data_IF_399550121804
#
_entry.id   IF_399550121804
#
_cell.length_a   1.000
_cell.length_b   1.000
_cell.length_c   1.000
_cell.angle_alpha   90.00
_cell.angle_beta   90.00
_cell.angle_gamma   90.00
#
_symmetry.space_group_name_H-M   'P 1'
#
loop_
_entity.id
_entity.type
_entity.pdbx_description
1 polymer ?
#
# COMPACT_ATOMS: atom_id res chain seq x y z
N UNK A 1 -34.20 14.26 9.16
CA UNK A 1 -34.27 13.72 7.86
C UNK A 1 -33.05 14.21 7.32
N UNK A 2 -31.67 13.59 6.93
CA UNK A 2 -30.59 14.03 6.26
C UNK A 2 -31.02 12.67 5.34
N UNK A 3 -31.21 13.94 4.30
CA UNK A 3 -30.95 13.37 2.50
C UNK A 3 -29.70 12.65 2.25
N UNK A 4 -29.77 11.60 1.99
CA UNK A 4 -29.03 10.51 2.07
C UNK A 4 -28.51 11.71 0.67
N UNK A 5 -26.73 11.23 0.32
CA UNK A 5 -26.10 11.72 -0.94
C UNK A 5 -26.17 11.10 -1.89
N UNK A 6 -26.54 11.83 -2.74
CA UNK A 6 -27.24 11.07 -4.23
C UNK A 6 -26.23 9.89 -4.31
N UNK A 7 -26.43 8.86 -4.90
CA UNK A 7 -25.30 7.73 -5.55
C UNK A 7 -25.18 7.44 -6.69
N UNK A 8 -25.35 8.78 -7.61
CA UNK A 8 -24.46 8.86 -9.19
C UNK A 8 -23.39 9.87 -8.73
N UNK A 9 -22.43 9.78 -8.05
CA UNK A 9 -20.96 9.90 -8.90
C UNK A 9 -20.93 9.48 -9.67
N UNK A 10 -20.98 10.30 -10.75
CA UNK A 10 -20.62 10.49 -12.32
C UNK A 10 -19.20 9.24 -12.47
N UNK A 11 -19.27 8.56 -12.55
CA UNK A 11 -17.74 7.84 -12.88
C UNK A 11 -17.12 8.83 -13.99
N UNK A 12 -16.47 9.31 -13.71
CA UNK A 12 -16.24 10.54 -14.81
C UNK A 12 -14.53 9.92 -15.31
N UNK A 13 -14.91 9.10 -16.11
CA UNK A 13 -13.51 8.51 -16.94
C UNK A 13 -12.29 9.40 -16.25
N UNK A 14 -10.94 8.92 -16.09
CA UNK A 14 -9.62 9.55 -15.22
C UNK A 14 -9.33 9.81 -17.05
N UNK A 15 -9.19 11.16 -16.91
CA UNK A 15 -8.51 12.48 -17.88
C UNK A 15 -7.42 12.10 -18.34
N UNK A 16 -6.70 11.32 -17.45
CA UNK A 16 -5.64 11.01 -17.36
C UNK A 16 -4.96 9.09 -18.62
N UNK A 17 -4.10 9.19 -18.66
CA UNK A 17 -3.74 8.67 -20.31
C UNK A 17 -2.60 7.19 -19.21
N UNK A 18 -2.72 6.25 -19.29
CA UNK A 18 -1.41 5.37 -18.80
C UNK A 18 -0.36 5.18 -19.80
N UNK A 19 -0.66 5.29 -21.05
CA UNK A 19 0.24 5.86 -21.99
C UNK A 19 1.56 6.10 -21.82
N UNK A 20 0.87 7.95 -21.18
CA UNK A 20 1.75 9.02 -20.99
C UNK A 20 2.86 9.36 -19.95
N UNK A 21 1.66 9.03 -18.85
CA UNK A 21 2.04 9.30 -16.95
C UNK A 21 1.30 8.16 -16.63
N UNK A 22 1.81 6.73 -16.59
CA UNK A 22 0.86 6.05 -15.34
C UNK A 22 0.85 6.50 -13.89
N UNK A 23 1.83 6.72 -13.84
CA UNK A 23 2.09 7.21 -12.02
C UNK A 23 1.35 8.42 -11.76
N UNK A 24 1.54 9.69 -12.31
CA UNK A 24 0.54 10.57 -12.42
C UNK A 24 -1.24 10.19 -12.36
N UNK A 25 -1.47 9.17 -13.12
CA UNK A 25 -2.64 8.73 -13.57
C UNK A 25 -3.24 8.08 -12.32
N UNK A 26 -2.19 7.09 -11.72
CA UNK A 26 -2.55 6.29 -10.63
C UNK A 26 -2.89 7.22 -9.40
N UNK A 27 -2.22 8.46 -9.47
CA UNK A 27 -2.76 9.48 -8.29
C UNK A 27 -3.68 10.02 -8.21
N UNK A 28 -4.20 10.47 -9.92
CA UNK A 28 -5.46 10.97 -10.21
C UNK A 28 -6.90 10.29 -9.81
N UNK A 29 -6.17 8.92 -10.07
CA UNK A 29 -7.93 7.69 -9.78
C UNK A 29 -7.41 7.76 -8.11
N UNK A 30 -6.44 7.17 -7.67
CA UNK A 30 -6.95 6.70 -6.04
C UNK A 30 -6.72 7.97 -5.09
N UNK A 31 -6.14 9.62 -5.41
CA UNK A 31 -5.87 10.49 -4.57
C UNK A 31 -6.85 11.76 -5.11
N UNK A 32 -6.68 11.98 -5.85
CA UNK A 32 -7.83 13.67 -7.06
C UNK A 32 -9.26 12.68 -6.70
N UNK A 33 -9.42 11.71 -7.11
CA UNK A 33 -10.68 11.33 -7.45
C UNK A 33 -11.27 10.71 -6.11
N UNK A 34 -10.67 9.33 -6.02
CA UNK A 34 -11.09 8.13 -5.11
C UNK A 34 -11.41 9.12 -3.40
N UNK A 35 -9.94 9.64 -3.34
CA UNK A 35 -9.84 10.15 -1.17
C UNK A 35 -10.47 11.42 -1.19
N UNK A 36 -10.28 12.55 -2.31
CA UNK A 36 -10.65 13.96 -2.28
C UNK A 36 -12.55 13.44 -2.32
N UNK A 37 -13.07 12.68 -3.21
CA UNK A 37 -14.19 12.79 -3.55
C UNK A 37 -15.33 12.10 -2.34
N UNK A 38 -14.43 11.09 -1.93
CA UNK A 38 -14.78 10.79 -0.47
C UNK A 38 -15.09 12.36 0.96
N UNK A 39 -13.80 12.54 1.09
CA UNK A 39 -13.64 13.98 1.75
C UNK A 39 -14.95 14.95 1.15
N UNK A 40 -15.12 15.20 -0.30
CA UNK A 40 -15.88 16.66 -0.74
C UNK A 40 -17.61 15.98 -0.40
N UNK A 41 -17.54 14.48 -0.33
CA UNK A 41 -19.06 13.71 -0.17
C UNK A 41 -18.87 13.58 1.77
N UNK A 42 -18.03 14.20 2.06
CA UNK A 42 -17.71 14.72 4.02
C UNK A 42 -17.78 13.32 4.42
N UNK A 43 -16.61 12.21 3.97
CA UNK A 43 -16.93 11.24 4.84
C UNK A 43 -15.20 11.95 5.72
N UNK A 44 -15.88 11.80 7.04
CA UNK A 44 -14.81 12.00 8.22
C UNK A 44 -14.78 10.98 9.23
N UNK A 45 -13.30 10.35 9.69
CA UNK A 45 -12.24 10.63 8.66
C UNK A 45 -12.24 10.26 7.31
N UNK A 46 -11.37 10.91 6.17
CA UNK A 46 -11.37 9.75 5.04
C UNK A 46 -11.02 8.78 4.73
N UNK A 47 -11.50 7.81 4.19
CA UNK A 47 -11.07 6.20 4.33
C UNK A 47 -9.51 6.09 2.76
N UNK A 48 -8.74 5.34 3.41
CA UNK A 48 -7.73 5.35 2.16
C UNK A 48 -8.41 4.69 0.86
N UNK A 49 -7.49 5.06 -0.30
CA UNK A 49 -8.33 4.32 -1.11
C UNK A 49 -8.09 2.83 -1.29
N UNK A 50 -7.21 2.56 -1.11
CA UNK A 50 -6.96 1.38 -0.90
C UNK A 50 -6.61 0.51 0.61
N UNK A 51 -6.14 -0.77 1.18
CA UNK A 51 -6.59 -1.49 2.23
C UNK A 51 -7.32 -0.07 3.04
N UNK A 52 -8.40 0.05 3.01
CA UNK A 52 -9.22 0.89 3.61
C UNK A 52 -9.31 0.25 5.08
N UNK A 53 -9.77 -0.85 5.25
CA UNK A 53 -9.91 -1.09 6.65
C UNK A 53 -9.02 -1.32 7.61
N UNK A 54 -9.11 -0.66 8.28
CA UNK A 54 -7.58 -0.43 9.54
C UNK A 54 -8.36 -2.11 10.40
N UNK A 55 -7.79 -2.60 10.80
CA UNK A 55 -7.30 -3.58 11.94
C UNK A 55 -7.21 -2.95 13.15
N UNK A 56 -6.26 -1.86 13.24
CA UNK A 56 -5.23 -1.43 14.45
C UNK A 56 -4.14 -0.89 13.93
N UNK A 57 -3.75 0.00 15.28
CA UNK A 57 -2.47 1.13 15.12
C UNK A 57 -1.98 0.36 16.34
N UNK A 58 -0.21 0.25 16.26
CA UNK A 58 -0.03 0.49 17.23
C UNK A 58 1.04 1.26 17.74
N UNK A 59 2.09 1.90 18.83
CA UNK A 59 3.34 2.54 18.66
C UNK A 59 4.04 1.74 19.32
N UNK A 60 5.05 1.57 18.63
CA UNK A 60 6.63 0.58 19.37
C UNK A 60 7.83 1.01 18.75
N UNK A 61 8.79 -0.02 18.97
CA UNK A 61 10.09 0.69 18.52
C UNK A 61 10.82 -0.51 17.77
N UNK A 62 11.65 -0.13 16.49
CA UNK A 62 12.07 -1.08 15.90
C UNK A 62 13.60 -0.77 16.44
N UNK A 63 14.28 -2.55 16.69
CA UNK A 63 15.54 -2.50 17.33
C UNK A 63 16.36 -3.00 16.28
N UNK A 64 17.07 -2.42 15.77
CA UNK A 64 18.52 -2.91 15.00
C UNK A 64 18.85 -4.36 15.80
N UNK A 65 19.52 -5.79 14.98
CA UNK A 65 20.13 -6.51 15.88
C UNK A 65 22.08 -6.06 16.36
N UNK A 66 22.09 -6.29 17.70
CA UNK A 66 22.76 -5.70 18.39
C UNK A 66 24.42 -7.10 17.74
N UNK A 67 24.25 -8.04 17.33
CA UNK A 67 25.18 -8.57 16.69
C UNK A 67 25.12 -9.06 14.97
N UNK A 68 24.50 -7.71 14.31
CA UNK A 68 24.49 -7.79 12.63
C UNK A 68 25.89 -7.70 12.38
N UNK A 69 25.61 -8.70 11.38
CA UNK A 69 27.21 -8.86 10.55
C UNK A 69 27.61 -8.02 10.09
N UNK A 70 28.97 -7.53 9.66
CA UNK A 70 29.18 -5.85 9.14
C UNK A 70 28.66 -6.01 7.44
N UNK A 71 29.07 -7.01 7.31
CA UNK A 71 27.96 -6.68 6.01
C UNK A 71 26.39 -6.20 5.63
N UNK A 72 26.00 -6.36 6.63
CA UNK A 72 24.88 -5.94 6.99
C UNK A 72 24.15 -4.70 7.46
N UNK A 73 25.16 -4.36 7.61
CA UNK A 73 24.77 -2.72 8.48
C UNK A 73 25.05 -1.61 7.64
N UNK A 74 24.24 -1.56 6.54
CA UNK A 74 23.85 -0.59 5.76
C UNK A 74 22.76 0.86 6.01
N UNK A 75 22.83 1.53 5.93
CA UNK A 75 21.52 2.84 5.86
C UNK A 75 20.76 2.46 6.98
N UNK A 76 19.51 2.16 7.02
CA UNK A 76 18.50 2.28 8.29
C UNK A 76 19.76 1.00 9.62
N UNK A 77 20.03 0.25 9.02
CA UNK A 77 20.60 -1.02 10.11
C UNK A 77 22.36 -0.61 10.19
N UNK A 78 22.72 0.75 9.61
CA UNK A 78 24.17 0.59 9.85
C UNK A 78 24.45 0.95 11.30
N UNK A 79 23.55 0.76 12.55
CA UNK A 79 23.91 1.02 13.79
C UNK A 79 23.07 -0.24 14.19
N UNK A 80 23.74 -1.29 14.95
CA UNK A 80 23.25 -2.27 15.74
C UNK A 80 23.05 -1.79 16.95
N UNK A 81 21.88 -2.37 17.37
CA UNK A 81 21.32 -2.27 18.66
C UNK A 81 20.68 -0.63 18.68
N UNK A 82 20.44 -0.02 17.69
CA UNK A 82 19.96 1.36 17.63
C UNK A 82 18.48 1.08 17.78
N UNK A 83 17.79 1.76 18.21
CA UNK A 83 15.87 1.90 18.35
C UNK A 83 15.45 2.83 17.65
N UNK A 84 14.74 2.42 16.68
CA UNK A 84 13.86 3.86 16.40
C UNK A 84 12.35 3.55 16.56
N UNK A 85 11.78 5.08 16.90
CA UNK A 85 10.08 5.06 17.65
C UNK A 85 9.55 4.56 16.35
N UNK A 86 8.30 3.76 15.95
CA UNK A 86 8.05 3.06 15.03
C UNK A 86 6.26 3.51 15.41
N UNK A 87 5.09 3.70 14.50
CA UNK A 87 4.05 3.57 14.29
C UNK A 87 3.77 2.69 13.24
N UNK A 88 2.69 1.50 13.54
CA UNK A 88 2.49 0.32 12.87
C UNK A 88 1.11 0.28 12.49
N UNK A 89 0.38 0.12 11.26
CA UNK A 89 -1.02 0.10 10.69
C UNK A 89 -0.75 -1.48 10.24
N UNK A 90 -2.07 -2.18 11.02
CA UNK A 90 -2.31 -3.37 10.00
C UNK A 90 -3.81 -2.82 9.64
N UNK A 91 -4.23 -3.52 7.72
CA UNK A 91 -4.85 -3.46 7.42
C UNK A 91 -4.78 -4.72 6.15
N UNK A 92 -6.18 -3.90 5.58
CA UNK A 92 -6.85 -5.33 4.57
C UNK A 92 -7.39 -4.68 3.50
N UNK A 93 -7.24 -4.56 2.00
CA UNK A 93 -7.88 -4.40 0.85
C UNK A 93 -8.84 -5.29 0.57
N UNK A 94 -9.66 -5.26 0.43
CA UNK A 94 -10.97 -6.46 0.68
C UNK A 94 -11.32 -6.17 -1.05
N UNK A 95 -10.59 -6.92 -2.31
CA UNK A 95 -10.71 -6.87 -3.22
C UNK A 95 -12.21 -6.47 -4.45
N UNK A 96 -13.12 -6.31 -3.72
CA UNK A 96 -14.43 -6.56 -4.23
C UNK A 96 -15.48 -5.85 -3.01
N UNK A 97 -16.83 -5.32 -2.91
CA UNK A 97 -17.29 -5.07 -2.33
C UNK A 97 -17.54 -4.38 -0.62
N UNK A 98 -18.48 -3.49 -0.64
CA UNK A 98 -18.72 -2.54 0.48
C UNK A 98 -18.18 -2.58 1.53
N UNK A 99 -18.05 -1.67 2.11
CA UNK A 99 -17.71 -1.76 3.79
C UNK A 99 -18.12 -2.48 4.22
N UNK A 100 -19.40 -3.31 4.67
CA UNK A 100 -20.15 -4.69 4.93
C UNK A 100 -19.71 -5.83 4.74
N UNK A 101 -18.79 -6.27 4.01
CA UNK A 101 -18.60 -7.61 3.70
C UNK A 101 -16.96 -7.60 4.79
N UNK A 102 -17.10 -9.08 5.37
CA UNK A 102 -15.87 -9.66 5.93
C UNK A 102 -14.55 -9.61 5.54
N UNK A 103 -13.43 -10.04 6.10
CA UNK A 103 -11.91 -9.66 5.38
C UNK A 103 -11.60 -10.68 4.65
N UNK A 104 -12.24 -11.45 4.52
CA UNK A 104 -12.15 -13.35 3.31
C UNK A 104 -11.80 -13.06 2.25
N UNK A 105 -10.84 -13.65 2.39
CA UNK A 105 -9.89 -13.36 1.22
C UNK A 105 -9.33 -12.20 0.84
N UNK A 106 -9.51 -11.34 1.82
CA UNK A 106 -8.79 -10.29 1.56
C UNK A 106 -6.92 -10.07 1.36
N UNK A 107 -6.47 -9.47 0.82
CA UNK A 107 -4.95 -9.11 0.85
C UNK A 107 -4.91 -8.14 2.26
N UNK A 108 -4.50 -8.96 3.05
CA UNK A 108 -3.32 -8.28 4.42
C UNK A 108 -2.23 -7.76 4.26
N UNK A 109 -1.98 -6.25 5.15
CA UNK A 109 -0.80 -5.67 5.05
C UNK A 109 -0.81 -4.66 6.27
N UNK A 110 0.65 -4.59 6.37
CA UNK A 110 1.51 -3.72 7.56
C UNK A 110 2.10 -2.44 6.52
N UNK A 111 1.61 -1.12 7.00
CA UNK A 111 2.32 0.03 7.14
C UNK A 111 3.19 0.04 8.76
N UNK A 112 4.53 -0.15 8.13
CA UNK A 112 5.51 0.88 9.31
C UNK A 112 6.65 1.67 9.21
N UNK A 113 5.80 2.67 9.66
CA UNK A 113 6.76 4.62 9.51
C UNK A 113 7.85 4.51 10.77
N UNK A 114 8.63 4.52 10.15
CA UNK A 114 9.77 4.32 11.10
C UNK A 114 10.39 6.00 10.99
N UNK A 115 10.69 6.31 12.40
CA UNK A 115 10.52 7.64 12.36
C UNK A 115 12.40 7.87 12.73
N UNK A 116 13.14 9.09 13.23
CA UNK A 116 14.47 9.13 13.68
C UNK A 116 15.30 8.26 12.29
N UNK A 117 15.37 8.52 11.22
CA UNK A 117 15.95 7.80 10.22
C UNK A 117 16.53 9.14 9.66
N UNK A 118 18.13 8.92 9.87
CA UNK A 118 18.71 10.47 8.84
C UNK A 118 19.17 10.00 7.93
N UNK A 119 19.58 11.38 7.23
CA UNK A 119 20.04 10.99 5.39
C UNK A 119 19.54 10.97 4.73
N UNK A 120 19.58 11.17 3.59
CA UNK A 120 18.58 11.87 2.28
C UNK A 120 17.74 10.86 1.67
N UNK A 121 16.69 10.90 1.24
CA UNK A 121 15.26 9.79 0.93
C UNK A 121 15.51 10.07 -1.02
N UNK A 122 14.92 8.96 -1.67
CA UNK A 122 14.72 8.69 -2.69
C UNK A 122 13.90 9.56 -3.61
N UNK A 123 12.92 9.59 -2.72
CA UNK A 123 11.54 10.20 -3.24
C UNK A 123 11.41 11.73 -2.97
N UNK A 124 11.66 12.59 -4.01
CA UNK A 124 10.13 14.17 -4.09
C UNK A 124 9.13 13.78 -3.46
N UNK A 125 8.61 14.83 -2.70
CA UNK A 125 9.41 15.89 -1.78
C UNK A 125 10.07 15.56 -0.73
N UNK A 126 9.88 14.23 -0.10
CA UNK A 126 10.37 13.59 1.61
C UNK A 126 11.88 13.38 1.32
N UNK A 127 12.54 13.84 0.51
CA UNK A 127 14.31 13.92 0.41
C UNK A 127 15.02 14.18 1.43
N UNK A 128 14.43 15.11 2.72
CA UNK A 128 15.25 15.29 3.65
C UNK A 128 13.76 14.96 4.94
N UNK A 129 12.80 14.19 4.78
CA UNK A 129 12.38 13.76 5.87
C UNK A 129 13.03 12.56 6.67
N UNK A 130 12.83 12.69 8.04
CA UNK A 130 13.31 11.79 9.24
C UNK A 130 12.85 10.56 8.97
N UNK A 131 11.87 10.22 8.14
CA UNK A 131 11.22 9.25 8.34
C UNK A 131 11.54 8.32 7.23
N UNK A 132 11.21 6.82 7.40
CA UNK A 132 10.97 6.28 6.13
C UNK A 132 9.78 4.81 6.54
N UNK A 133 8.79 4.58 5.43
CA UNK A 133 8.15 3.73 5.61
C UNK A 133 8.59 2.71 4.91
N UNK A 134 8.30 1.34 5.43
CA UNK A 134 8.24 0.04 5.42
C UNK A 134 6.66 -0.71 5.17
N UNK A 135 6.29 -0.84 3.86
CA UNK A 135 4.91 -1.22 3.47
C UNK A 135 4.96 -2.90 3.02
N UNK A 136 4.27 -3.73 3.83
CA UNK A 136 4.63 -4.94 3.66
C UNK A 136 2.91 -5.00 3.46
N UNK A 137 2.72 -6.77 2.64
CA UNK A 137 1.58 -7.48 2.35
C UNK A 137 1.93 -9.22 2.57
N UNK A 138 0.58 -9.59 2.81
CA UNK A 138 0.80 -11.34 3.09
C UNK A 138 1.05 -12.08 1.12
N UNK A 139 1.53 -11.60 0.42
CA UNK A 139 2.11 -11.83 -0.34
C UNK A 139 3.43 -11.26 -1.06
N UNK A 140 4.65 -12.37 -1.62
CA UNK A 140 5.71 -12.16 -1.80
C UNK A 140 5.79 -11.89 -3.12
N UNK A 141 4.82 -11.24 -3.81
CA UNK A 141 5.17 -10.96 -5.28
C UNK A 141 3.63 -10.01 -5.93
N UNK A 142 4.12 -8.85 -6.48
CA UNK A 142 2.76 -7.81 -6.70
C UNK A 142 1.66 -8.40 -8.08
N UNK A 143 1.45 -8.11 -8.19
CA UNK A 143 -0.10 -9.01 -9.08
C UNK A 143 0.22 -7.90 -9.98
N UNK A 144 0.78 -7.12 -10.77
CA UNK A 144 1.15 -6.49 -12.21
C UNK A 144 2.44 -6.26 -12.11
N UNK A 145 3.31 -6.05 -13.23
CA UNK A 145 5.10 -5.52 -13.01
C UNK A 145 5.67 -4.11 -13.00
N UNK A 146 4.48 -3.97 -13.54
CA UNK A 146 5.08 -1.95 -13.46
C UNK A 146 3.49 -1.51 -13.45
N UNK A 147 3.89 0.10 -13.73
CA UNK A 147 2.90 1.10 -13.41
C UNK A 147 1.67 1.73 -14.56
N UNK A 148 2.49 1.12 -15.68
CA UNK A 148 1.39 1.26 -16.46
C UNK A 148 0.16 0.21 -16.74
N UNK A 149 0.90 -1.74 -15.97
CA UNK A 149 -0.25 -2.38 -15.83
C UNK A 149 -1.28 -1.91 -15.07
N UNK A 150 -0.67 -1.63 -13.83
CA UNK A 150 -1.51 -1.10 -12.39
C UNK A 150 -2.45 0.09 -13.14
N UNK A 151 -2.18 1.10 -13.63
CA UNK A 151 -3.01 1.58 -14.25
C UNK A 151 -3.95 1.50 -15.48
N UNK A 152 -3.75 0.26 -16.40
CA UNK A 152 -4.47 -0.21 -17.13
C UNK A 152 -5.35 -0.78 -16.36
N UNK A 153 -5.03 -1.55 -15.33
CA UNK A 153 -5.71 -2.52 -14.59
C UNK A 153 -6.59 -1.99 -14.04
N UNK A 154 -6.43 -0.89 -13.22
CA UNK A 154 -7.54 0.31 -12.54
C UNK A 154 -8.18 0.41 -13.55
N UNK A 155 -8.00 1.24 -14.46
CA UNK A 155 -9.28 1.81 -15.58
C UNK A 155 -10.16 0.69 -16.17
N UNK A 156 -9.85 -0.57 -16.43
CA UNK A 156 -10.32 -1.09 -17.52
C UNK A 156 -11.00 -2.25 -16.19
N UNK A 157 -10.53 -2.54 -15.45
CA UNK A 157 -10.87 -3.62 -13.99
C UNK A 157 -10.83 -5.16 -14.95
N UNK A 158 -11.62 -6.11 -14.18
CA UNK A 158 -11.63 -7.34 -14.76
C UNK A 158 -11.46 -8.19 -16.29
N UNK A 159 -12.12 -7.27 -17.08
CA UNK A 159 -11.58 -7.49 -18.58
C UNK A 159 -10.53 -7.43 -19.02
N UNK A 160 -9.18 -6.66 -18.20
CA UNK A 160 -7.97 -6.72 -18.61
C UNK A 160 -7.03 -7.82 -18.19
N UNK A 161 -8.20 -8.93 -17.77
CA UNK A 161 -7.21 -10.32 -17.19
C UNK A 161 -7.18 -11.11 -18.05
N UNK A 162 -8.29 -10.70 -19.17
CA UNK A 162 -8.13 -11.49 -20.26
C UNK A 162 -6.82 -11.76 -21.23
N UNK A 163 -6.46 -11.08 -21.05
CA UNK A 163 -4.68 -10.87 -21.90
C UNK A 163 -3.47 -11.22 -21.09
N UNK A 164 -4.04 -10.72 -19.35
CA UNK A 164 -2.92 -11.21 -18.47
C UNK A 164 -3.46 -12.24 -17.44
N UNK A 165 -2.98 -13.38 -18.15
CA UNK A 165 -3.99 -14.89 -17.26
C UNK A 165 -2.41 -14.81 -15.61
N UNK A 166 -1.41 -14.91 -16.25
CA UNK A 166 -0.49 -14.38 -15.00
C UNK A 166 -0.77 -13.43 -13.51
N UNK A 167 -1.40 -12.27 -14.11
CA UNK A 167 -1.89 -10.92 -12.91
C UNK A 167 -3.38 -12.07 -12.32
N UNK A 168 -4.27 -13.04 -13.01
CA UNK A 168 -4.98 -13.90 -12.76
C UNK A 168 -4.74 -14.74 -11.53
N UNK A 169 -3.56 -15.18 -12.19
CA UNK A 169 -3.10 -16.20 -10.95
C UNK A 169 -2.74 -15.84 -9.92
N UNK A 170 -2.20 -14.48 -10.22
CA UNK A 170 -1.41 -13.87 -8.47
C UNK A 170 -3.05 -13.66 -8.25
N UNK A 171 -3.43 -13.10 -8.52
CA UNK A 171 -4.59 -12.39 -7.21
C UNK A 171 -5.56 -13.47 -7.01
N UNK A 172 -4.98 -15.08 -7.56
CA UNK A 172 -6.24 -16.28 -7.15
C UNK A 172 -5.54 -16.26 -5.72
N UNK A 173 -3.91 -16.59 -5.72
CA UNK A 173 -3.09 -16.56 -4.93
C UNK A 173 -2.86 -15.31 -4.24
N UNK A 174 -3.66 -14.17 -3.97
CA UNK A 174 -3.83 -13.56 -3.10
C UNK A 174 -5.02 -13.52 -1.72
N UNK A 175 -5.48 -14.39 -2.48
CA UNK A 175 -7.31 -14.71 -2.12
C UNK A 175 -7.19 -15.64 -0.70
N UNK A 176 -6.08 -15.30 0.15
CA UNK A 176 -5.99 -16.44 1.24
C UNK A 176 -6.76 -15.97 2.63
N UNK A 177 -7.97 -16.84 3.15
CA UNK A 177 -7.28 -17.11 4.47
C UNK A 177 -6.05 -16.71 5.80
N UNK A 178 -7.04 -15.14 5.70
CA UNK A 178 -6.20 -15.02 7.35
C UNK A 178 -6.70 -14.76 8.35
N UNK A 179 -6.90 -16.20 9.32
CA UNK A 179 -7.77 -15.64 10.86
C UNK A 179 -7.19 -14.49 11.89
N UNK A 180 -5.81 -14.10 11.53
CA UNK A 180 -5.04 -13.23 12.21
C UNK A 180 -4.17 -12.58 11.82
N UNK A 181 -4.28 -10.99 11.60
CA UNK A 181 -2.80 -10.65 10.72
C UNK A 181 -1.64 -10.75 11.41
N UNK A 182 -1.64 -11.87 13.05
CA UNK A 182 -0.44 -11.99 13.27
C UNK A 182 0.24 -13.13 12.98
N UNK A 183 -0.58 -14.31 12.05
CA UNK A 183 -0.49 -15.50 11.84
C UNK A 183 0.38 -15.65 10.43
N UNK A 184 0.43 -14.38 9.83
CA UNK A 184 0.89 -14.60 8.52
C UNK A 184 2.21 -13.85 8.44
N UNK A 185 2.80 -14.33 7.22
CA UNK A 185 4.24 -13.37 6.66
C UNK A 185 3.76 -12.63 6.02
N UNK A 186 4.65 -11.52 5.88
CA UNK A 186 4.14 -10.26 5.55
C UNK A 186 5.85 -9.93 4.58
N UNK A 187 5.36 -9.38 3.04
CA UNK A 187 6.57 -9.43 2.29
C UNK A 187 6.22 -7.94 1.64
N UNK A 188 7.60 -7.27 1.16
CA UNK A 188 7.57 -5.87 0.36
C UNK A 188 6.88 -5.83 -1.01
N UNK A 189 7.02 -7.38 -1.53
CA UNK A 189 6.24 -7.75 -3.24
C UNK A 189 7.24 -6.93 -4.12
N UNK A 190 8.09 -6.12 -3.62
CA UNK A 190 9.38 -5.41 -4.74
C UNK A 190 10.38 -5.47 -3.68
N UNK A 191 11.60 -5.64 -5.14
CA UNK A 191 13.07 -5.63 -4.37
C UNK A 191 13.49 -4.40 -4.11
N UNK A 192 14.67 -4.28 -3.18
CA UNK A 192 14.94 -2.86 -2.75
C UNK A 192 16.43 -3.22 -2.41
N UNK A 193 16.80 -2.63 -3.07
CA UNK A 193 18.39 -2.25 -3.18
C UNK A 193 19.01 -2.03 -2.03
N UNK A 194 20.13 -2.68 -1.65
CA UNK A 194 21.05 -3.04 -0.28
C UNK A 194 22.12 -3.33 -0.21
N UNK A 195 23.03 -2.60 0.40
CA UNK A 195 24.50 -2.04 0.13
C UNK A 195 25.27 -0.75 -0.74
N UNK A 196 26.20 -1.11 -0.91
CA UNK A 196 26.48 0.33 -1.95
C UNK A 196 26.24 -0.26 -3.17
N UNK A 197 25.55 0.68 -4.05
CA UNK A 197 25.69 0.72 -5.68
C UNK A 197 24.87 1.98 -5.69
#
# INVERSE_FOLDING_TARGET
MHKLPNKDSVKTAPTCSCDVDPIACLKTMFVDQTQMGRIEQGQCPARRPVFARAHGVARGRLEIVSNLDTTLQVGLFSTPGKQYPVWVRYACDPYRYPDDLPDYKSTVGIGIKVFDVPGEKILPPDECAPTMDLLLQNIDIFFVDNAKDMCDFTQIGDPWLADHPRTQEILDEMAKVVPSVFETDLWSSMPFHFGKE
#
